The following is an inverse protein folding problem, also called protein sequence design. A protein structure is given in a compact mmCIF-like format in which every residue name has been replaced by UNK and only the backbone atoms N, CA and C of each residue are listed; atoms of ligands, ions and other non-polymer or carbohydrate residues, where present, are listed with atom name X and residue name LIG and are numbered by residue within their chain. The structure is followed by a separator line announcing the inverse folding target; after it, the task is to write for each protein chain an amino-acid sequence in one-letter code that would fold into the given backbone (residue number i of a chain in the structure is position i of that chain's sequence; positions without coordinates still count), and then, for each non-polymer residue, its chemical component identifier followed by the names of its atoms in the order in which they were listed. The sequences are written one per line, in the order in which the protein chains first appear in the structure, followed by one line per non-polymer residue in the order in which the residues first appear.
data_IF_832716264489
#
_entry.id   IF_832716264489
#
_cell.length_a   1.000
_cell.length_b   1.000
_cell.length_c   1.000
_cell.angle_alpha   90.00
_cell.angle_beta   90.00
_cell.angle_gamma   90.00
#
_symmetry.space_group_name_H-M   'P 1'
#
loop_
_entity.id
_entity.type
_entity.pdbx_description
1 polymer ?
#
# COMPACT_ATOMS: atom_id res chain seq x y z
N UNK A 1 -12.58 47.52 2.67
CA UNK A 1 -13.04 46.32 3.29
C UNK A 1 -13.45 44.74 2.85
N UNK A 2 -13.53 44.83 1.42
CA UNK A 2 -12.95 43.74 0.38
C UNK A 2 -11.98 43.16 0.44
N UNK A 3 -11.33 44.07 0.07
CA UNK A 3 -9.79 43.77 -0.30
C UNK A 3 -8.58 42.65 1.34
N UNK A 4 -9.54 43.01 2.48
CA UNK A 4 -8.73 42.79 3.60
C UNK A 4 -9.18 41.21 4.08
N UNK A 5 -10.25 40.72 3.58
CA UNK A 5 -11.16 39.48 4.12
C UNK A 5 -10.30 38.84 2.44
N UNK A 6 -10.27 38.94 1.45
CA UNK A 6 -9.34 38.31 0.64
C UNK A 6 -7.91 37.68 0.72
N UNK A 7 -6.99 38.62 1.60
CA UNK A 7 -5.56 37.97 2.12
C UNK A 7 -6.05 37.34 3.03
N UNK A 8 -6.42 37.46 3.87
CA UNK A 8 -7.18 36.96 5.34
C UNK A 8 -7.30 35.29 4.76
N UNK A 9 -8.24 34.71 3.73
CA UNK A 9 -8.35 33.73 3.30
C UNK A 9 -7.21 32.88 2.30
N UNK A 10 -6.46 33.77 1.80
CA UNK A 10 -4.93 32.98 0.75
C UNK A 10 -4.02 32.49 1.49
N UNK A 11 -4.02 33.50 3.18
CA UNK A 11 -3.23 33.38 4.14
C UNK A 11 -3.20 32.09 4.73
N UNK A 12 -4.84 31.96 5.39
CA UNK A 12 -4.91 30.67 5.77
C UNK A 12 -5.03 29.10 5.27
N UNK A 13 -5.45 29.32 3.57
CA UNK A 13 -4.71 28.35 2.68
C UNK A 13 -3.33 27.68 2.71
N UNK A 14 -2.88 28.61 2.87
CA UNK A 14 -0.91 28.50 2.39
C UNK A 14 -0.56 28.20 3.88
N UNK A 15 -1.54 28.30 5.34
CA UNK A 15 -0.73 27.98 6.36
C UNK A 15 -0.91 26.13 6.23
N UNK A 16 -2.26 26.27 5.89
CA UNK A 16 -2.56 24.38 6.00
C UNK A 16 -1.67 23.70 5.30
N UNK A 17 -1.31 24.49 4.05
CA UNK A 17 -0.64 23.23 3.12
C UNK A 17 0.62 23.27 3.61
N UNK A 18 1.14 23.92 4.41
CA UNK A 18 3.01 24.54 5.30
C UNK A 18 2.50 23.10 6.32
N UNK A 19 1.69 22.90 6.98
CA UNK A 19 1.71 22.53 8.38
C UNK A 19 1.25 20.59 7.74
N UNK A 20 0.84 20.53 6.47
CA UNK A 20 0.86 18.85 6.33
C UNK A 20 1.81 18.29 5.69
N UNK A 21 2.64 19.25 4.70
CA UNK A 21 4.02 18.76 4.07
C UNK A 21 4.82 18.06 4.21
N UNK A 22 5.20 18.68 5.56
CA UNK A 22 6.70 17.86 6.45
C UNK A 22 5.88 16.32 6.89
N UNK A 23 4.81 16.42 7.69
CA UNK A 23 3.95 15.10 7.97
C UNK A 23 3.95 13.98 6.85
N UNK A 24 3.75 14.26 5.37
CA UNK A 24 3.86 13.21 4.43
C UNK A 24 4.81 13.31 3.97
N UNK A 25 5.59 14.03 4.02
CA UNK A 25 7.29 13.35 3.50
C UNK A 25 7.99 12.33 4.32
N UNK A 26 7.80 12.98 5.87
CA UNK A 26 8.33 12.05 6.71
C UNK A 26 7.13 10.06 6.81
N UNK A 27 5.79 10.55 6.23
CA UNK A 27 5.17 9.10 5.82
C UNK A 27 5.79 8.46 4.79
N UNK A 28 6.23 9.20 3.65
CA UNK A 28 6.75 8.66 2.57
C UNK A 28 8.37 8.15 3.19
N UNK A 29 9.11 8.74 3.97
CA UNK A 29 10.19 7.95 4.12
C UNK A 29 10.76 7.66 5.09
N UNK A 30 8.91 6.59 5.65
CA UNK A 30 8.76 5.79 6.78
C UNK A 30 9.51 6.32 8.04
N UNK A 31 9.42 7.71 8.36
CA UNK A 31 10.13 8.60 9.55
C UNK A 31 8.72 8.54 10.62
N UNK A 32 7.96 7.15 10.86
CA UNK A 32 6.54 7.24 11.71
C UNK A 32 6.29 8.14 13.20
N UNK A 33 7.86 7.98 13.63
CA UNK A 33 7.97 8.46 15.11
C UNK A 33 7.88 10.03 14.61
N UNK A 34 8.64 10.78 13.81
CA UNK A 34 8.52 11.97 13.56
C UNK A 34 7.30 12.65 12.98
N UNK A 35 6.76 11.76 11.90
CA UNK A 35 5.27 11.98 11.53
C UNK A 35 4.12 12.33 12.08
N UNK A 36 3.95 11.07 13.39
CA UNK A 36 3.10 11.36 14.59
C UNK A 36 3.27 12.60 15.55
N UNK A 37 4.85 12.56 15.69
CA UNK A 37 4.87 13.94 16.65
C UNK A 37 4.30 15.49 15.86
N UNK A 38 4.80 15.36 14.51
CA UNK A 38 4.40 17.04 13.88
C UNK A 38 3.09 16.98 13.97
N UNK A 39 2.29 15.48 13.39
CA UNK A 39 0.54 15.50 13.20
C UNK A 39 -0.11 15.68 14.63
N UNK A 40 0.37 15.21 16.02
CA UNK A 40 -0.15 15.05 17.40
C UNK A 40 -0.06 16.72 17.98
N UNK A 41 1.12 17.59 17.14
CA UNK A 41 1.38 18.98 17.57
C UNK A 41 0.23 19.67 16.97
N UNK A 42 -0.10 19.53 15.88
CA UNK A 42 -1.13 20.12 14.71
C UNK A 42 -2.36 19.57 15.09
N UNK A 43 -2.87 18.67 15.46
CA UNK A 43 -4.13 18.44 15.68
C UNK A 43 -4.65 18.47 17.03
N UNK A 44 -3.37 18.94 17.78
CA UNK A 44 -3.51 19.67 19.89
C UNK A 44 -4.07 21.45 19.64
N UNK A 45 -3.90 21.98 18.20
CA UNK A 45 -4.12 23.36 18.00
C UNK A 45 -5.19 23.36 16.79
N UNK A 46 -5.43 22.05 16.22
CA UNK A 46 -6.40 22.47 15.53
C UNK A 46 -7.24 20.71 15.27
N UNK A 47 -8.05 20.38 16.10
CA UNK A 47 -8.63 19.40 16.21
C UNK A 47 -9.69 18.57 14.85
N UNK A 48 -9.93 20.11 14.17
CA UNK A 48 -11.07 19.33 13.37
C UNK A 48 -9.99 19.43 11.71
N UNK A 49 -8.98 19.50 12.06
CA UNK A 49 -7.69 19.25 10.43
C UNK A 49 -8.28 17.76 10.20
N UNK A 50 -8.66 17.82 8.77
CA UNK A 50 -9.10 16.62 8.41
C UNK A 50 -8.39 15.91 7.71
N UNK A 51 -7.23 16.48 6.99
CA UNK A 51 -6.07 15.96 6.20
C UNK A 51 -5.00 15.26 7.55
N UNK A 52 -4.68 16.40 8.41
CA UNK A 52 -3.92 15.74 9.83
C UNK A 52 -4.40 14.26 10.57
N UNK A 53 -5.78 13.99 10.05
CA UNK A 53 -6.25 13.14 11.05
C UNK A 53 -6.01 11.94 9.41
N UNK A 54 -6.26 12.03 8.59
CA UNK A 54 -5.96 11.30 7.10
C UNK A 54 -4.82 10.63 7.16
N UNK A 55 -4.07 11.68 7.55
CA UNK A 55 -2.40 11.39 7.60
C UNK A 55 -1.95 10.40 8.97
N UNK A 56 -2.53 10.66 9.63
CA UNK A 56 -2.37 9.99 11.10
C UNK A 56 -2.83 8.63 11.01
N UNK A 57 -3.63 8.34 10.40
CA UNK A 57 -4.48 7.26 10.18
C UNK A 57 -2.93 6.45 9.03
N UNK A 58 -2.97 7.05 7.87
CA UNK A 58 -1.55 6.46 7.36
C UNK A 58 -0.56 6.12 8.17
N UNK A 59 -0.41 6.91 8.77
CA UNK A 59 0.88 6.73 9.77
C UNK A 59 0.85 5.08 10.75
N UNK A 60 -0.47 5.32 11.41
CA UNK A 60 -0.45 3.96 12.06
C UNK A 60 -0.96 2.71 11.20
N UNK A 61 -1.39 2.97 9.62
CA UNK A 61 -1.73 1.95 9.33
C UNK A 61 -0.33 0.92 8.66
N UNK A 62 0.78 2.08 8.49
CA UNK A 62 1.71 1.84 7.98
C UNK A 62 2.85 0.78 9.69
N UNK A 63 2.25 1.21 10.22
CA UNK A 63 2.77 0.92 11.81
C UNK A 63 1.82 -0.78 12.33
N UNK A 64 1.05 -0.70 11.19
CA UNK A 64 -0.11 -1.66 12.09
C UNK A 64 -0.84 -1.92 13.06
N UNK A 65 -0.66 -0.58 13.72
CA UNK A 65 -1.63 -0.02 14.76
C UNK A 65 -3.65 0.31 14.27
N UNK A 66 -4.02 -0.90 14.09
CA UNK A 66 -5.17 -1.25 13.47
C UNK A 66 -6.54 0.24 13.90
N UNK A 67 -6.21 -0.48 15.08
CA UNK A 67 -7.67 0.37 15.60
C UNK A 67 -7.34 1.91 15.73
N UNK A 68 -5.77 2.11 16.01
CA UNK A 68 -6.00 3.67 15.66
C UNK A 68 -6.07 4.40 14.47
N UNK A 69 -5.50 3.42 13.60
CA UNK A 69 -6.39 4.07 11.88
C UNK A 69 -7.38 3.92 11.68
N UNK A 70 -8.10 3.17 11.90
CA UNK A 70 -9.61 2.81 11.88
C UNK A 70 -10.08 4.60 12.45
N UNK A 71 -9.61 4.87 14.12
CA UNK A 71 -10.04 6.32 14.58
C UNK A 71 -9.90 7.38 13.53
N UNK A 72 -8.53 7.42 13.43
CA UNK A 72 -8.47 8.59 12.71
C UNK A 72 -8.98 8.29 11.44
N UNK A 73 -9.31 7.96 10.49
CA UNK A 73 -9.75 7.55 9.28
C UNK A 73 -11.36 7.80 9.64
N UNK A 74 -11.78 7.35 10.73
CA UNK A 74 -13.54 7.83 10.78
C UNK A 74 -13.52 9.57 11.74
N UNK A 75 -12.33 10.02 12.03
CA UNK A 75 -12.15 11.26 11.84
C UNK A 75 -12.10 12.13 11.06
N UNK A 76 -11.17 12.07 10.12
CA UNK A 76 -11.44 12.24 8.84
C UNK A 76 -12.65 12.39 8.19
N UNK A 77 -13.36 11.13 8.01
CA UNK A 77 -14.21 10.79 6.81
C UNK A 77 -15.67 11.74 7.76
N UNK A 78 -15.87 11.40 8.87
CA UNK A 78 -16.73 12.57 9.29
C UNK A 78 -16.50 13.92 9.43
N UNK A 79 -15.27 14.43 9.34
CA UNK A 79 -15.19 16.00 9.24
C UNK A 79 -15.04 16.89 7.93
N UNK A 80 -14.88 15.52 6.70
CA UNK A 80 -15.52 16.04 5.26
C UNK A 80 -15.32 14.49 4.50
N UNK A 81 -17.23 14.47 4.69
CA UNK A 81 -17.70 12.83 3.89
C UNK A 81 -17.54 12.92 2.82
N UNK A 82 -17.20 14.05 1.72
CA UNK A 82 -17.38 14.17 0.37
C UNK A 82 -15.72 13.92 -0.11
N UNK A 83 -14.92 13.58 0.76
CA UNK A 83 -13.49 13.15 0.26
C UNK A 83 -13.53 11.34 -0.17
N UNK A 84 -13.55 11.50 -1.43
CA UNK A 84 -13.19 10.04 -2.20
C UNK A 84 -11.71 9.39 -1.50
N UNK A 85 -10.97 9.92 -1.21
CA UNK A 85 -9.85 9.88 -0.56
C UNK A 85 -9.67 9.19 0.53
N UNK A 86 -10.70 9.62 1.83
CA UNK A 86 -10.61 9.43 3.12
C UNK A 86 -11.83 8.35 2.94
N UNK A 87 -12.17 8.13 2.60
CA UNK A 87 -13.22 6.68 2.48
C UNK A 87 -12.21 5.65 1.89
N UNK A 88 -11.63 5.54 0.99
CA UNK A 88 -10.45 4.68 0.46
C UNK A 88 -9.65 3.89 1.83
N UNK A 89 -9.01 5.20 1.83
CA UNK A 89 -7.59 5.12 3.54
C UNK A 89 -8.96 4.15 4.40
N UNK A 90 -10.17 4.90 5.06
CA UNK A 90 -10.96 4.00 6.22
C UNK A 90 -11.19 2.24 5.36
N UNK A 91 -11.57 2.49 3.74
CA UNK A 91 -11.95 0.86 3.67
C UNK A 91 -10.46 0.33 3.52
N UNK A 92 -9.18 0.48 3.43
CA UNK A 92 -7.71 0.00 3.89
C UNK A 92 -7.71 -0.54 5.06
N UNK A 93 -8.20 0.89 5.60
CA UNK A 93 -8.07 0.47 7.26
C UNK A 93 -8.64 -0.71 8.04
N UNK A 94 -9.53 -0.95 7.88
CA UNK A 94 -11.04 -2.01 8.17
C UNK A 94 -10.68 -3.43 7.53
N UNK A 95 -10.32 -2.87 5.96
CA UNK A 95 -9.50 -4.52 5.25
C UNK A 95 -8.51 -5.13 6.13
N UNK A 96 -7.21 -4.31 6.36
CA UNK A 96 -6.43 -4.53 7.17
C UNK A 96 -6.95 -5.49 8.64
N UNK A 97 -7.11 -4.89 9.19
CA UNK A 97 -7.78 -5.16 10.71
C UNK A 97 -8.70 -6.61 10.21
N UNK A 98 -9.71 -6.41 9.30
CA UNK A 98 -10.42 -7.79 8.64
C UNK A 98 -9.59 -9.29 8.58
N UNK A 99 -8.41 -8.68 8.01
CA UNK A 99 -7.58 -9.90 7.74
C UNK A 99 -6.62 -10.17 8.75
N UNK A 100 -6.66 -9.58 9.96
CA UNK A 100 -6.03 -9.93 11.22
C UNK A 100 -6.50 -10.22 12.66
N UNK A 101 -8.31 -10.35 12.24
CA UNK A 101 -8.98 -11.02 13.40
C UNK A 101 -9.46 -12.45 12.69
N UNK A 102 -10.77 -12.80 14.14
CA UNK A 102 -11.23 -14.44 12.73
C UNK A 102 -11.83 -14.40 12.67
N UNK A 103 -12.33 -14.97 11.80
CA UNK A 103 -13.38 -14.84 10.35
C UNK A 103 -15.00 -14.19 11.03
N UNK A 104 -15.09 -14.47 11.99
CA UNK A 104 -16.21 -14.36 12.97
C UNK A 104 -16.31 -12.64 13.23
N UNK A 105 -15.37 -12.51 13.66
CA UNK A 105 -14.76 -10.69 13.98
C UNK A 105 -14.87 -9.91 12.69
N UNK A 106 -14.06 -10.59 11.67
CA UNK A 106 -14.03 -9.88 10.17
C UNK A 106 -15.14 -9.80 9.45
N UNK A 107 -16.20 -10.92 9.50
CA UNK A 107 -17.20 -10.77 8.87
C UNK A 107 -17.93 -8.93 9.15
N UNK A 108 -18.17 -8.36 10.33
CA UNK A 108 -18.88 -7.20 9.74
C UNK A 108 -18.17 -6.00 9.37
N UNK A 109 -16.48 -6.49 9.55
CA UNK A 109 -15.28 -5.56 8.41
C UNK A 109 -15.29 -5.53 7.29
N UNK A 110 -15.39 -6.55 7.00
CA UNK A 110 -15.40 -6.98 5.51
C UNK A 110 -16.48 -5.94 5.13
N UNK A 111 -17.98 -6.54 5.47
CA UNK A 111 -18.95 -4.87 4.67
C UNK A 111 -18.30 -3.68 4.71
N UNK A 112 -17.92 -2.96 6.20
CA UNK A 112 -17.48 -1.87 6.21
C UNK A 112 -16.26 -1.61 5.07
N UNK A 113 -15.71 -2.33 4.84
CA UNK A 113 -14.45 -2.23 3.51
C UNK A 113 -15.33 -2.00 2.38
N UNK A 114 -16.36 -2.90 2.13
CA UNK A 114 -16.55 -2.80 0.71
C UNK A 114 -17.76 -1.55 0.42
N UNK A 115 -18.58 -1.39 1.68
CA UNK A 115 -19.03 0.17 1.82
C UNK A 115 -18.54 1.39 1.87
N UNK A 116 -17.13 1.11 2.21
CA UNK A 116 -16.34 2.46 2.28
C UNK A 116 -15.48 2.37 1.03
N UNK A 117 -15.31 1.43 0.30
CA UNK A 117 -14.59 1.62 -0.89
C UNK A 117 -15.90 2.13 -2.58
N UNK A 118 -17.19 1.55 -2.09
CA UNK A 118 -18.17 1.92 -2.88
C UNK A 118 -18.35 3.32 -2.59
N UNK A 119 -18.21 3.72 -1.63
CA UNK A 119 -18.41 5.56 -1.36
C UNK A 119 -17.54 6.08 -1.89
N UNK A 120 -16.09 5.47 -2.14
CA UNK A 120 -15.21 6.33 -2.53
C UNK A 120 -15.74 6.38 -3.70
N UNK A 121 -15.46 5.39 -4.71
CA UNK A 121 -15.65 5.16 -6.24
C UNK A 121 -17.12 6.32 -6.48
N UNK A 122 -18.00 6.35 -5.67
CA UNK A 122 -19.64 6.95 -5.84
C UNK A 122 -18.72 8.58 -5.94
N UNK A 123 -18.08 9.10 -4.69
CA UNK A 123 -17.60 10.35 -4.30
C UNK A 123 -16.64 10.76 -5.88
N UNK A 124 -16.20 9.77 -6.04
CA UNK A 124 -14.97 9.94 -7.37
C UNK A 124 -14.48 8.94 -8.37
N UNK A 125 -15.57 8.73 -9.56
CA UNK A 125 -15.29 7.64 -10.42
C UNK A 125 -14.08 7.25 -10.90
N UNK A 126 -13.33 8.71 -10.88
CA UNK A 126 -11.90 8.19 -11.85
C UNK A 126 -10.48 7.82 -10.75
N UNK A 127 -11.34 7.94 -9.45
CA UNK A 127 -10.00 7.56 -8.46
C UNK A 127 -9.78 6.13 -8.40
N UNK A 128 -8.51 5.94 -9.71
CA UNK A 128 -8.14 4.54 -9.99
C UNK A 128 -7.79 3.90 -8.70
N UNK A 129 -7.37 3.84 -7.73
CA UNK A 129 -6.76 3.22 -6.62
C UNK A 129 -8.54 2.73 -5.67
N UNK A 130 -8.83 3.30 -5.77
CA UNK A 130 -10.43 3.30 -5.06
C UNK A 130 -11.33 2.37 -6.02
N UNK A 131 -11.19 2.39 -7.32
CA UNK A 131 -11.48 1.59 -8.69
C UNK A 131 -10.69 0.16 -8.45
N UNK A 132 -9.40 0.38 -8.26
CA UNK A 132 -8.59 -1.40 -8.11
C UNK A 132 -9.02 -1.91 -6.51
N UNK A 133 -9.22 -1.52 -5.62
CA UNK A 133 -9.11 -1.74 -4.45
C UNK A 133 -10.62 -2.46 -3.95
N UNK A 134 -11.38 -1.41 -4.92
CA UNK A 134 -13.13 -2.49 -4.47
C UNK A 134 -12.78 -3.66 -5.66
N UNK A 135 -12.25 -3.22 -6.87
CA UNK A 135 -12.01 -4.81 -7.50
C UNK A 135 -11.45 -6.10 -7.15
N UNK A 136 -10.50 -5.68 -6.54
CA UNK A 136 -9.79 -6.56 -5.53
C UNK A 136 -10.64 -7.27 -4.30
N UNK A 137 -11.27 -6.52 -3.88
CA UNK A 137 -11.99 -6.77 -3.00
C UNK A 137 -13.18 -7.86 -3.28
N UNK A 138 -13.63 -7.14 -4.48
CA UNK A 138 -15.31 -8.28 -5.22
C UNK A 138 -14.26 -9.23 -5.71
N UNK A 139 -13.05 -9.72 -6.36
CA UNK A 139 -12.67 -10.78 -6.64
C UNK A 139 -12.37 -11.67 -5.10
N UNK A 140 -12.35 -11.41 -3.88
CA UNK A 140 -11.65 -12.14 -3.15
C UNK A 140 -12.27 -12.09 -2.26
N UNK A 141 -13.48 -11.45 -2.06
CA UNK A 141 -14.52 -11.21 -0.72
C UNK A 141 -15.89 -11.78 -1.70
N UNK A 142 -16.57 -12.92 -0.45
CA UNK A 142 -18.01 -13.85 -1.11
C UNK A 142 -19.03 -12.81 -0.92
N UNK A 143 -19.94 -13.20 -2.01
CA UNK A 143 -21.48 -12.17 -2.35
C UNK A 143 -21.94 -12.07 -0.74
N UNK A 144 -21.83 -12.68 0.06
CA UNK A 144 -22.63 -11.98 1.26
C UNK A 144 -22.37 -11.24 2.44
N UNK A 145 -20.98 -10.40 2.30
CA UNK A 145 -20.02 -9.29 2.31
C UNK A 145 -19.96 -8.26 0.98
N UNK A 146 -20.87 -8.25 -0.06
CA UNK A 146 -20.83 -7.63 -1.03
C UNK A 146 -20.08 -7.94 -2.00
N UNK A 147 -18.71 -8.81 -2.02
CA UNK A 147 -17.81 -9.52 -3.15
C UNK A 147 -18.25 -10.24 -4.27
N UNK A 148 -17.80 -10.95 -5.18
CA UNK A 148 -18.34 -11.35 -6.29
C UNK A 148 -17.60 -10.60 -7.24
N UNK A 149 -17.05 -12.16 -8.09
CA UNK A 149 -16.49 -11.76 -9.96
C UNK A 149 -17.33 -10.69 -10.82
N UNK A 150 -18.59 -11.67 -10.48
CA UNK A 150 -19.66 -10.09 -11.58
C UNK A 150 -19.24 -8.96 -11.28
N UNK A 151 -19.35 -8.54 -10.02
CA UNK A 151 -19.50 -6.96 -9.80
C UNK A 151 -17.55 -6.52 -9.66
N UNK A 152 -17.10 -7.81 -10.01
CA UNK A 152 -14.93 -7.02 -10.28
C UNK A 152 -15.44 -6.90 -11.64
N UNK A 153 -15.79 -8.03 -12.56
CA UNK A 153 -15.81 -7.13 -13.57
C UNK A 153 -16.50 -5.96 -14.54
N UNK A 154 -17.66 -5.73 -13.74
CA UNK A 154 -18.06 -4.44 -14.03
C UNK A 154 -17.16 -2.78 -13.45
N UNK A 155 -16.75 -3.49 -12.42
CA UNK A 155 -15.17 -2.65 -12.27
C UNK A 155 -14.07 -2.43 -12.64
N UNK A 156 -13.67 -3.67 -13.22
CA UNK A 156 -12.96 -3.66 -14.18
C UNK A 156 -12.96 -2.81 -15.85
N UNK A 157 -14.11 -2.74 -16.14
CA UNK A 157 -14.76 -1.92 -17.19
C UNK A 157 -14.78 -0.47 -16.92
N UNK A 158 -14.89 -0.53 -15.60
CA UNK A 158 -14.74 1.33 -15.25
C UNK A 158 -13.48 1.95 -15.28
N UNK A 159 -12.33 0.99 -14.16
CA UNK A 159 -10.78 1.01 -14.64
C UNK A 159 -10.28 0.97 -16.02
N UNK A 160 -10.73 0.28 -16.68
CA UNK A 160 -10.27 0.37 -18.11
C UNK A 160 -10.20 1.82 -18.93
N UNK A 161 -11.57 2.25 -18.63
CA UNK A 161 -11.49 4.03 -18.77
C UNK A 161 -10.53 4.84 -18.08
N UNK A 162 -10.16 4.43 -17.14
CA UNK A 162 -9.32 5.40 -15.66
C UNK A 162 -7.78 5.04 -16.16
N UNK A 163 -7.75 3.68 -16.01
CA UNK A 163 -6.35 2.84 -16.05
C UNK A 163 -6.29 1.57 -16.61
N UNK A 164 -5.74 1.89 -17.69
CA UNK A 164 -6.57 0.23 -18.66
C UNK A 164 -4.86 -0.62 -17.99
N UNK A 165 -3.69 -0.29 -17.46
CA UNK A 165 -2.87 -1.17 -16.81
C UNK A 165 -3.88 -2.07 -15.56
N UNK A 166 -3.87 -1.02 -14.42
CA UNK A 166 -4.70 -1.38 -13.93
C UNK A 166 -5.78 -2.71 -13.88
N UNK A 167 -6.76 -1.75 -14.97
CA UNK A 167 -7.88 -2.49 -15.09
C UNK A 167 -7.39 -4.52 -15.88
N UNK A 168 -6.11 -4.37 -16.71
CA UNK A 168 -5.74 -5.86 -16.91
C UNK A 168 -5.43 -6.73 -16.04
N UNK A 169 -4.52 -6.05 -15.02
CA UNK A 169 -4.19 -6.90 -13.33
C UNK A 169 -5.74 -7.05 -12.76
N UNK A 170 -6.00 -6.38 -12.73
CA UNK A 170 -7.75 -6.64 -12.10
C UNK A 170 -8.23 -8.42 -12.65
N UNK A 171 -8.51 -7.80 -14.22
CA UNK A 171 -8.33 -9.28 -14.99
C UNK A 171 -7.72 -10.58 -14.53
N UNK A 172 -6.27 -10.50 -14.85
CA UNK A 172 -5.67 -11.57 -14.12
C UNK A 172 -5.94 -11.76 -12.68
N UNK A 173 -6.34 -10.86 -11.84
CA UNK A 173 -6.80 -11.52 -10.44
C UNK A 173 -8.19 -12.13 -10.43
N UNK A 174 -9.00 -11.70 -11.45
CA UNK A 174 -9.82 -12.68 -11.94
C UNK A 174 -9.93 -13.90 -12.45
N UNK A 175 -9.08 -13.89 -13.14
CA UNK A 175 -8.70 -15.25 -13.92
C UNK A 175 -8.01 -16.24 -12.83
N UNK A 176 -7.23 -15.82 -12.51
CA UNK A 176 -6.39 -16.62 -11.16
C UNK A 176 -7.48 -17.34 -10.00
N UNK A 177 -8.63 -16.85 -9.71
CA UNK A 177 -9.19 -16.97 -9.05
C UNK A 177 -10.36 -17.66 -9.75
N UNK A 178 -10.30 -17.87 -10.74
CA UNK A 178 -11.36 -18.85 -12.06
C UNK A 178 -10.39 -20.08 -11.85
N UNK A 179 -9.23 -19.86 -12.26
CA UNK A 179 -8.06 -21.26 -12.01
C UNK A 179 -7.79 -20.86 -13.45
N UNK A 180 -7.70 -19.88 -14.38
CA UNK A 180 -7.48 -19.96 -16.02
C UNK A 180 -6.28 -19.18 -15.66
N UNK A 181 -5.11 -19.93 -15.00
CA UNK A 181 -3.63 -19.42 -15.33
C UNK A 181 -2.86 -18.98 -16.47
N UNK A 182 -3.60 -19.27 -17.73
CA UNK A 182 -2.74 -18.97 -19.01
C UNK A 182 -3.58 -17.53 -19.16
N UNK A 183 -5.17 -17.40 -18.82
CA UNK A 183 -5.68 -16.18 -19.07
C UNK A 183 -4.70 -15.34 -18.31
N UNK A 184 -4.56 -15.44 -16.84
CA UNK A 184 -3.66 -14.58 -16.00
C UNK A 184 -2.43 -14.10 -16.39
N UNK A 185 -1.99 -14.88 -16.66
CA UNK A 185 -0.32 -14.81 -17.35
C UNK A 185 -0.42 -13.92 -18.48
N UNK A 186 -1.32 -14.05 -19.50
CA UNK A 186 -1.78 -13.70 -20.63
C UNK A 186 -1.99 -11.55 -20.42
N UNK A 187 -3.19 -11.92 -19.76
CA UNK A 187 -3.61 -10.29 -19.07
C UNK A 187 -2.26 -9.30 -18.04
N UNK A 188 -1.50 -10.60 -17.13
CA UNK A 188 -0.50 -9.74 -16.59
C UNK A 188 0.68 -8.50 -18.09
N UNK A 189 0.96 -9.75 -18.83
CA UNK A 189 1.87 -9.32 -19.80
C UNK A 189 1.44 -8.48 -20.73
N UNK A 190 -0.39 -8.52 -20.73
CA UNK A 190 -0.87 -7.37 -21.11
C UNK A 190 -0.84 -6.29 -20.45
N UNK A 191 -0.94 -6.08 -19.48
CA UNK A 191 -0.85 -4.74 -18.18
C UNK A 191 0.71 -4.33 -18.63
N UNK A 192 1.27 -5.20 -18.28
CA UNK A 192 2.79 -4.28 -18.44
C UNK A 192 3.08 -3.47 -19.65
N UNK A 193 2.50 -3.88 -20.73
CA UNK A 193 2.59 -3.50 -22.35
C UNK A 193 1.77 -2.09 -22.03
N UNK A 194 0.99 -1.71 -21.33
CA UNK A 194 -0.29 -0.90 -21.38
C UNK A 194 0.57 0.58 -20.20
N UNK A 195 1.34 -0.35 -19.23
CA UNK A 195 1.34 0.95 -17.80
C UNK A 195 2.83 1.31 -18.52
N UNK A 196 2.56 3.15 -17.87
CA UNK A 196 3.44 3.59 -18.33
C UNK A 196 4.89 3.12 -16.78
N UNK A 197 4.76 2.57 -16.38
CA UNK A 197 5.90 2.35 -14.98
C UNK A 197 5.67 0.74 -15.07
N UNK A 198 6.53 0.07 -16.69
CA UNK A 198 6.69 -1.47 -16.52
C UNK A 198 7.20 -2.57 -15.47
N UNK A 199 8.05 -1.30 -14.55
CA UNK A 199 8.65 -1.95 -13.86
C UNK A 199 7.33 -2.82 -12.98
N UNK A 200 6.63 -2.17 -12.06
CA UNK A 200 6.15 -2.91 -11.40
C UNK A 200 4.76 -3.91 -11.68
N UNK A 201 4.61 -3.94 -12.87
CA UNK A 201 4.09 -4.77 -13.97
C UNK A 201 5.08 -6.36 -13.67
N UNK A 202 6.09 -6.05 -13.98
CA UNK A 202 7.09 -7.13 -14.17
C UNK A 202 7.22 -8.05 -12.47
N UNK A 203 6.94 -7.07 -11.33
CA UNK A 203 6.65 -7.65 -10.37
C UNK A 203 6.02 -7.92 -9.78
N UNK A 204 4.49 -8.13 -10.37
CA UNK A 204 3.01 -9.06 -10.10
C UNK A 204 3.36 -10.06 -11.25
N UNK A 205 4.06 -10.35 -12.52
CA UNK A 205 4.04 -11.01 -13.25
C UNK A 205 5.20 -12.64 -12.36
N UNK A 206 6.25 -11.65 -11.71
CA UNK A 206 6.99 -12.57 -10.93
C UNK A 206 6.61 -13.53 -9.70
N UNK A 207 5.59 -12.39 -8.95
CA UNK A 207 4.48 -12.64 -7.75
C UNK A 207 3.95 -14.21 -8.62
N UNK A 208 3.26 -13.79 -9.62
CA UNK A 208 2.02 -14.50 -9.96
C UNK A 208 3.04 -15.92 -10.00
N UNK A 209 4.16 -16.13 -10.85
CA UNK A 209 5.53 -17.18 -11.23
C UNK A 209 5.34 -17.79 -10.11
N UNK A 210 5.84 -17.21 -8.95
CA UNK A 210 5.92 -17.18 -7.75
C UNK A 210 5.07 -18.61 -7.08
N UNK A 211 3.77 -17.91 -7.10
CA UNK A 211 2.14 -18.59 -6.56
C UNK A 211 2.18 -19.97 -7.41
N UNK A 212 2.65 -19.96 -8.73
CA UNK A 212 2.69 -20.81 -9.65
C UNK A 212 3.84 -22.16 -9.65
N UNK A 213 4.83 -22.15 -8.72
CA UNK A 213 5.92 -22.40 -8.52
C UNK A 213 6.74 -22.61 -10.01
N UNK A 214 6.50 -21.09 -10.70
CA UNK A 214 7.55 -21.20 -11.71
C UNK A 214 8.72 -20.40 -11.61
N UNK A 215 9.86 -20.82 -10.22
CA UNK A 215 10.34 -20.14 -10.23
C UNK A 215 11.65 -19.09 -10.65
N UNK A 216 12.29 -19.88 -11.75
CA UNK A 216 13.05 -19.74 -12.55
C UNK A 216 12.42 -18.29 -13.38
N UNK A 217 11.44 -18.64 -14.17
CA UNK A 217 10.11 -17.58 -14.85
C UNK A 217 10.39 -16.20 -13.75
N UNK A 218 9.90 -16.27 -12.60
CA UNK A 218 9.95 -15.41 -11.05
C UNK A 218 11.00 -15.35 -11.19
N UNK A 219 12.52 -15.71 -11.11
CA UNK A 219 13.61 -15.04 -11.18
C UNK A 219 14.13 -13.71 -12.53
N UNK A 220 14.12 -14.54 -13.60
CA UNK A 220 13.69 -13.48 -14.96
C UNK A 220 12.88 -12.24 -14.95
N UNK A 221 11.72 -13.00 -14.56
CA UNK A 221 10.45 -11.56 -14.48
C UNK A 221 11.22 -10.61 -13.57
N UNK A 222 11.58 -11.00 -12.10
CA UNK A 222 12.06 -10.06 -10.92
C UNK A 222 13.15 -9.06 -11.66
N UNK A 223 14.48 -9.98 -12.12
CA UNK A 223 15.15 -9.07 -13.21
C UNK A 223 15.22 -7.95 -13.86
N UNK A 224 13.52 -8.47 -14.80
CA UNK A 224 13.38 -8.06 -15.97
C UNK A 224 13.23 -6.48 -15.41
N UNK A 225 12.16 -6.43 -14.07
CA UNK A 225 11.27 -5.61 -13.59
C UNK A 225 12.76 -4.40 -12.54
N UNK A 226 13.41 -4.94 -12.28
CA UNK A 226 14.50 -4.58 -11.66
C UNK A 226 15.67 -3.33 -12.63
N UNK A 227 15.52 -4.03 -13.73
CA UNK A 227 16.33 -3.43 -14.89
C UNK A 227 16.03 -2.44 -15.49
N UNK A 228 14.45 -2.36 -15.43
CA UNK A 228 13.45 -1.30 -15.98
C UNK A 228 13.32 -0.31 -14.92
N UNK A 229 13.38 -0.01 -13.93
CA UNK A 229 13.60 0.80 -12.43
C UNK A 229 14.93 1.75 -12.20
N UNK A 230 15.00 2.79 -13.05
CA UNK A 230 16.18 3.48 -12.49
C UNK A 230 16.23 4.06 -11.12
N UNK A 231 14.86 4.80 -10.85
CA UNK A 231 14.65 5.65 -9.88
C UNK A 231 15.12 4.42 -8.03
N UNK A 232 15.63 3.24 -8.46
CA UNK A 232 15.18 2.37 -7.10
C UNK A 232 13.91 2.74 -6.28
N UNK A 233 12.63 2.22 -6.88
CA UNK A 233 11.92 2.36 -6.25
C UNK A 233 11.23 1.15 -5.78
N UNK A 234 9.76 1.05 -5.65
CA UNK A 234 9.16 0.17 -4.78
C UNK A 234 9.19 -1.18 -5.67
N UNK A 235 9.50 -1.25 -6.82
CA UNK A 235 9.67 -2.43 -7.70
C UNK A 235 11.14 -3.33 -7.14
N UNK A 236 12.09 -2.78 -6.69
CA UNK A 236 13.19 -3.02 -5.86
C UNK A 236 12.64 -4.20 -4.66
N UNK A 237 11.55 -3.36 -4.20
CA UNK A 237 11.42 -4.11 -2.65
C UNK A 237 10.29 -5.32 -2.68
N UNK A 238 9.55 -4.95 -3.76
CA UNK A 238 8.64 -6.26 -4.33
C UNK A 238 9.55 -7.33 -5.14
N UNK A 239 10.78 -6.99 -5.59
CA UNK A 239 11.49 -8.37 -6.41
C UNK A 239 12.37 -8.77 -5.42
N UNK A 240 13.06 -8.65 -4.64
CA UNK A 240 13.43 -8.86 -3.28
C UNK A 240 12.14 -9.71 -2.11
N UNK A 241 11.85 -9.03 -2.18
CA UNK A 241 9.99 -9.72 -1.41
C UNK A 241 9.90 -11.16 -2.45
N UNK A 242 9.95 -11.28 -3.53
CA UNK A 242 9.64 -12.69 -4.39
C UNK A 242 10.77 -13.31 -4.14
N UNK A 243 12.35 -12.90 -4.65
CA UNK A 243 13.14 -13.85 -4.20
C UNK A 243 13.67 -14.22 -2.94
N UNK A 244 13.47 -13.63 -1.77
CA UNK A 244 13.22 -14.09 -0.52
C UNK A 244 12.40 -15.13 -0.27
N UNK A 245 11.27 -15.01 -0.53
CA UNK A 245 9.68 -15.84 -0.63
C UNK A 245 10.21 -17.47 -1.45
N UNK A 246 10.39 -17.22 -2.40
CA UNK A 246 11.05 -18.41 -3.01
C UNK A 246 12.60 -18.89 -2.31
N UNK A 247 13.13 -18.57 -2.10
CA UNK A 247 14.93 -18.62 -1.26
C UNK A 247 15.57 -18.48 -2.18
N UNK A 248 15.74 -17.82 -3.34
CA UNK A 248 16.50 -17.72 -4.16
C UNK A 248 17.17 -16.32 -4.16
N UNK A 249 17.88 -16.36 -4.50
CA UNK A 249 19.19 -15.11 -4.81
C UNK A 249 19.10 -14.07 -3.46
N UNK A 250 19.28 -15.06 -2.67
CA UNK A 250 19.28 -13.76 -1.00
C UNK A 250 20.52 -13.09 -1.39
N UNK A 251 21.12 -12.67 -1.41
CA UNK A 251 22.64 -11.40 -2.05
C UNK A 251 21.72 -10.64 -2.96
N UNK A 252 21.43 -10.55 -3.94
CA UNK A 252 20.30 -10.05 -4.79
C UNK A 252 19.29 -9.45 -4.07
N UNK A 253 18.65 -10.06 -3.05
CA UNK A 253 17.29 -9.57 -2.48
C UNK A 253 17.83 -8.56 -1.28
N UNK A 254 19.05 -9.14 -0.84
CA UNK A 254 19.50 -7.88 0.24
C UNK A 254 19.83 -6.33 -0.10
N UNK A 255 20.67 -6.51 -1.70
CA UNK A 255 21.42 -5.44 -2.51
C UNK A 255 19.96 -4.73 -2.81
N UNK A 256 18.84 -5.24 -3.37
CA UNK A 256 17.88 -3.95 -3.61
C UNK A 256 17.09 -3.77 -2.87
N UNK A 257 16.97 -4.47 -1.67
CA UNK A 257 16.46 -3.47 -0.26
C UNK A 257 17.21 -2.39 0.30
N UNK A 258 19.00 -2.71 -0.69
CA UNK A 258 19.63 -1.93 0.07
C UNK A 258 19.90 -0.46 -0.83
N UNK A 259 19.72 -0.84 -2.26
CA UNK A 259 19.20 0.16 -2.73
C UNK A 259 17.73 1.13 -3.15
N UNK A 260 17.14 0.47 -2.74
CA UNK A 260 15.62 1.11 -2.24
C UNK A 260 15.73 2.11 -0.96
N UNK A 261 16.59 1.49 -0.21
CA UNK A 261 17.07 2.47 1.03
C UNK A 261 17.38 3.47 0.98
N UNK A 262 18.53 3.38 0.11
CA UNK A 262 19.76 4.74 -0.77
C UNK A 262 19.02 5.70 -1.09
N UNK A 263 18.15 5.03 -2.02
CA UNK A 263 17.16 5.79 -3.13
C UNK A 263 16.08 7.44 -2.82
N UNK A 264 16.33 7.57 -3.28
CA UNK A 264 15.39 9.22 -3.22
C UNK A 264 13.47 8.72 -3.79
N UNK A 265 13.62 7.15 -4.36
CA UNK A 265 12.21 7.09 -4.55
C UNK A 265 11.19 6.41 -3.20
N UNK A 266 11.49 6.31 -1.99
CA UNK A 266 11.19 6.05 -0.95
C UNK A 266 9.94 6.12 -1.48
N UNK A 267 8.29 5.77 -0.67
CA UNK A 267 7.16 5.80 -0.79
C UNK A 267 6.32 5.28 0.33
N UNK A 268 5.42 5.47 1.02
CA UNK A 268 4.29 5.27 1.89
C UNK A 268 4.42 3.86 1.83
N UNK A 269 3.59 3.53 0.33
CA UNK A 269 3.87 1.97 0.24
C UNK A 269 4.91 0.99 0.62
N UNK A 270 6.25 1.04 0.65
CA UNK A 270 6.87 0.61 0.96
C UNK A 270 7.70 1.62 2.20
N UNK A 271 7.28 1.60 3.57
CA UNK A 271 7.95 2.14 4.54
C UNK A 271 9.55 1.99 4.65
N UNK A 272 10.42 2.80 4.83
CA UNK A 272 11.83 2.47 5.20
C UNK A 272 12.26 1.50 6.40
N UNK A 273 11.21 1.27 7.52
CA UNK A 273 11.18 0.72 8.53
C UNK A 273 10.73 -0.50 8.31
N UNK A 274 9.77 -1.22 7.40
CA UNK A 274 9.13 -2.07 6.90
C UNK A 274 10.14 -2.63 6.15
N UNK A 275 11.13 -2.00 5.11
CA UNK A 275 12.19 -2.86 4.56
C UNK A 275 13.01 -2.88 5.06
N UNK A 276 13.70 -2.11 6.32
CA UNK A 276 14.65 -2.37 7.07
C UNK A 276 14.05 -3.59 7.77
N UNK A 277 13.39 -4.07 8.41
CA UNK A 277 12.93 -5.27 8.72
C UNK A 277 12.56 -6.19 8.10
N UNK A 278 12.52 -6.54 6.80
CA UNK A 278 12.48 -7.41 5.86
C UNK A 278 14.44 -7.18 5.54
N UNK A 279 14.91 -6.39 5.85
CA UNK A 279 16.75 -6.66 5.26
C UNK A 279 16.93 -7.16 6.28
N UNK A 280 17.04 -6.26 8.19
CA UNK A 280 17.24 -7.64 8.69
C UNK A 280 16.61 -9.45 9.06
N UNK A 281 15.61 -9.34 8.53
CA UNK A 281 15.37 -10.94 8.64
C UNK A 281 16.34 -11.95 7.48
N UNK A 282 16.43 -11.31 6.42
CA UNK A 282 17.29 -11.75 5.46
C UNK A 282 18.34 -11.68 5.93
N UNK A 283 19.39 -10.81 5.93
CA UNK A 283 20.50 -10.34 6.59
C UNK A 283 20.99 -11.77 7.71
N UNK A 284 19.81 -12.25 9.07
CA UNK A 284 19.80 -12.85 9.94
C UNK A 284 19.94 -14.26 9.38
N UNK A 285 18.87 -14.48 8.16
CA UNK A 285 18.74 -15.86 7.62
C UNK A 285 20.59 -16.34 7.08
N UNK A 286 21.27 -15.26 6.77
CA UNK A 286 22.46 -15.37 5.97
C UNK A 286 23.61 -15.14 6.96
N UNK A 287 23.27 -15.29 8.13
CA UNK A 287 24.21 -15.74 9.44
C UNK A 287 25.30 -14.20 9.83
N UNK A 288 24.33 -12.74 9.05
CA UNK A 288 24.95 -11.46 9.79
C UNK A 288 24.59 -10.53 10.53
N UNK A 289 24.73 -11.34 11.85
CA UNK A 289 23.81 -11.13 13.07
C UNK A 289 23.63 -9.84 13.42
N UNK A 290 25.07 -9.42 13.35
CA UNK A 290 25.18 -7.43 13.59
C UNK A 290 24.40 -6.87 12.89
N UNK A 291 24.56 -6.72 11.54
CA UNK A 291 24.21 -6.25 10.11
C UNK A 291 22.40 -6.20 10.83
N UNK A 292 22.05 -7.04 11.19
CA UNK A 292 20.41 -7.25 11.32
C UNK A 292 20.29 -6.65 12.46
N UNK A 293 21.25 -6.60 13.60
CA UNK A 293 20.75 -5.69 14.85
C UNK A 293 20.80 -4.24 14.32
N UNK A 294 21.83 -4.03 13.79
CA UNK A 294 21.67 -2.62 13.29
C UNK A 294 20.71 -2.16 12.58
N UNK A 295 20.19 -2.75 11.38
CA UNK A 295 18.91 -2.65 10.73
C UNK A 295 17.63 -2.30 12.14
N UNK A 296 17.69 -3.39 12.75
CA UNK A 296 16.42 -3.40 13.96
C UNK A 296 16.43 -1.87 14.54
N UNK A 297 17.86 -1.61 15.22
CA UNK A 297 17.87 -0.51 15.89
C UNK A 297 17.31 0.29 15.10
N UNK A 298 17.65 0.65 13.79
CA UNK A 298 16.96 2.17 12.93
C UNK A 298 15.85 1.99 12.32
N UNK A 299 14.55 0.82 12.79
CA UNK A 299 13.73 0.21 12.94
C UNK A 299 13.12 1.15 13.65
N UNK A 300 13.17 0.88 15.13
CA UNK A 300 12.82 1.37 16.49
C UNK A 300 13.30 2.51 16.43
N UNK A 301 13.92 3.19 15.79
CA UNK A 301 14.50 4.84 16.00
C UNK A 301 13.34 5.33 15.01
N UNK A 302 13.06 4.47 13.63
CA UNK A 302 11.94 5.45 13.19
C UNK A 302 10.47 5.40 13.26
N UNK A 303 10.20 4.63 13.67
CA UNK A 303 8.87 3.87 14.16
C UNK A 303 8.91 3.09 15.37
N UNK A 304 9.05 3.76 16.48
CA UNK A 304 8.52 3.02 17.78
C UNK A 304 7.64 2.13 18.20
N UNK A 305 6.74 2.33 17.16
CA UNK A 305 5.41 1.55 17.77
C UNK A 305 5.26 0.61 17.03
N UNK A 306 6.08 0.58 15.41
CA UNK A 306 5.77 -0.96 15.26
C UNK A 306 6.22 -2.15 15.46
N UNK A 307 5.65 -2.88 15.98
CA UNK A 307 5.56 -4.36 15.82
C UNK A 307 6.68 -5.20 15.13
N UNK A 308 7.87 -5.76 14.74
CA UNK A 308 8.33 -6.19 14.24
C UNK A 308 7.76 -8.42 14.92
N UNK A 309 7.25 -8.49 13.75
CA UNK A 309 6.22 -9.82 14.22
C UNK A 309 7.40 -10.79 13.04
N UNK A 310 7.76 -11.75 13.98
CA UNK A 310 8.39 -13.09 13.21
C UNK A 310 7.39 -13.33 12.05
N UNK A 311 7.30 -13.49 10.89
CA UNK A 311 6.46 -14.24 9.84
C UNK A 311 5.46 -12.84 9.11
N UNK A 312 5.28 -11.58 9.50
CA UNK A 312 4.74 -10.11 8.73
C UNK A 312 5.78 -10.12 7.44
N UNK A 313 6.60 -10.35 7.05
CA UNK A 313 7.66 -10.09 6.00
C UNK A 313 6.91 -11.15 4.64
N UNK A 314 6.23 -12.25 5.47
CA UNK A 314 5.46 -13.46 4.46
C UNK A 314 4.28 -13.09 3.87
N UNK A 315 3.77 -12.57 4.89
CA UNK A 315 2.19 -12.06 4.74
C UNK A 315 2.01 -11.42 3.89
N UNK A 316 2.73 -9.71 4.11
CA UNK A 316 2.51 -8.91 2.73
C UNK A 316 3.06 -9.36 1.26
N UNK A 317 4.00 -10.08 1.19
CA UNK A 317 4.52 -10.28 0.11
C UNK A 317 3.41 -11.36 -0.47
N UNK A 318 2.63 -11.90 0.08
CA UNK A 318 1.39 -12.83 0.20
C UNK A 318 0.14 -12.25 -1.34
N UNK A 319 0.30 -10.84 -0.99
CA UNK A 319 -0.60 -10.02 -1.76
C UNK A 319 -2.05 -10.28 -1.07
N UNK A 320 -1.98 -10.26 0.51
CA UNK A 320 -3.28 -11.09 1.25
C UNK A 320 -3.65 -9.62 1.91
#
# INVERSE_FOLDING_TARGET
MLLTQILFFLCAGLWALADTALPLQDLNFGRADSALQSLNASLALHPNDADAHNLRCRVYYQEEEWDRAIADCEAAVRLEPASSNFHLWLGRAYGQKAAHVSIVSGYPLARKVHAEFEQAVKLDPQNADALADLGEFDVMAPGVVGGGVSHAEAVAQRLGGVNPADALLLVARMAEAKKDYAGAEAALKAAIQKSSYPADGWMDLASFYRRRGRLDDMVAAAHTGASLDPTHGVALVDGAGNLAQAGREPQTAIQWLQQYLSSHAQSEIAPSFVVRAQLAELLRKQGDIDAAKQQLAVVHALASGYRIRSGNAAARAAGL
#
